data_IF_137295097951
#
_entry.id   IF_137295097951
#
_cell.length_a   1.000
_cell.length_b   1.000
_cell.length_c   1.000
_cell.angle_alpha   90.00
_cell.angle_beta   90.00
_cell.angle_gamma   90.00
#
_symmetry.space_group_name_H-M   'P 1'
#
loop_
_entity.id
_entity.type
_entity.pdbx_description
1 polymer ?
#
# COMPACT_ATOMS: atom_id res chain seq x y z
N UNK A 1 8.91 17.13 3.36
CA UNK A 1 8.42 16.41 1.74
C UNK A 1 7.17 15.46 2.25
N UNK A 2 5.68 15.83 2.12
CA UNK A 2 4.79 14.89 2.50
C UNK A 2 4.76 13.94 1.12
N UNK A 3 5.19 12.32 1.40
CA UNK A 3 4.80 11.77 0.46
C UNK A 3 3.81 11.26 0.05
N UNK A 4 3.30 10.81 -0.72
CA UNK A 4 2.23 10.40 -0.98
C UNK A 4 2.38 8.63 -1.39
N UNK A 5 1.00 7.56 -1.10
CA UNK A 5 1.53 5.89 -1.61
C UNK A 5 -0.09 6.00 -2.10
N UNK A 6 0.34 5.59 -3.40
CA UNK A 6 -0.47 4.85 -4.27
C UNK A 6 -0.76 3.33 -4.50
N UNK A 7 -2.02 2.97 -4.11
CA UNK A 7 -2.83 1.68 -3.75
C UNK A 7 -3.72 1.04 -5.46
N UNK A 8 -2.49 0.20 -5.42
CA UNK A 8 -3.26 -0.51 -7.24
C UNK A 8 -4.71 -1.84 -6.47
N UNK A 9 -4.20 -2.47 -5.65
CA UNK A 9 -4.83 -3.70 -5.38
C UNK A 9 -5.19 -3.91 -4.37
N UNK A 10 -5.92 -4.93 -3.02
CA UNK A 10 -5.70 -5.19 -1.98
C UNK A 10 -5.76 -6.81 -1.99
N UNK A 11 -4.97 -7.49 -1.13
CA UNK A 11 -5.19 -8.67 -1.05
C UNK A 11 -6.04 -9.44 -0.24
N UNK A 12 -6.86 -10.28 -0.25
CA UNK A 12 -7.91 -11.43 0.00
C UNK A 12 -7.33 -11.77 1.50
N UNK A 13 -7.72 -11.53 2.61
CA UNK A 13 -7.64 -11.75 3.37
C UNK A 13 -6.93 -13.66 3.69
N UNK A 14 -7.69 -14.69 3.03
CA UNK A 14 -7.89 -15.86 2.64
C UNK A 14 -6.30 -16.05 1.84
N UNK A 15 -6.39 -15.76 0.81
CA UNK A 15 -5.17 -15.77 0.08
C UNK A 15 -3.70 -14.96 0.79
N UNK A 16 -3.73 -14.53 1.61
CA UNK A 16 -2.66 -13.33 2.55
C UNK A 16 -2.05 -14.75 3.54
N UNK A 17 -3.46 -15.14 4.10
CA UNK A 17 -2.82 -16.49 5.03
C UNK A 17 -2.08 -18.06 4.74
N UNK A 18 -3.18 -18.50 2.97
CA UNK A 18 -2.67 -19.47 2.57
C UNK A 18 -1.54 -19.76 1.40
N UNK A 19 -0.81 -18.21 0.83
CA UNK A 19 0.24 -18.08 -0.06
C UNK A 19 0.92 -17.08 0.44
N UNK A 20 0.72 -15.63 0.84
CA UNK A 20 1.17 -15.03 1.16
C UNK A 20 2.26 -15.34 2.09
N UNK A 21 1.93 -15.48 3.63
CA UNK A 21 3.06 -15.98 4.55
C UNK A 21 3.78 -16.60 4.26
N UNK A 22 2.87 -17.77 3.38
CA UNK A 22 4.11 -19.36 2.95
C UNK A 22 5.53 -18.75 2.22
N UNK A 23 4.99 -17.89 1.08
CA UNK A 23 6.00 -16.95 0.53
C UNK A 23 7.26 -16.32 1.48
N UNK A 24 6.28 -15.90 1.69
CA UNK A 24 7.42 -14.67 2.81
C UNK A 24 8.38 -15.79 3.70
N UNK A 25 7.53 -16.44 4.56
CA UNK A 25 8.66 -17.66 5.03
C UNK A 25 9.50 -18.57 4.84
N UNK A 26 9.20 -19.09 3.18
CA UNK A 26 9.92 -19.36 2.60
C UNK A 26 11.36 -18.69 2.08
N UNK A 27 10.80 -17.01 1.46
CA UNK A 27 12.36 -16.40 1.06
C UNK A 27 13.16 -15.98 2.17
N UNK A 28 12.25 -15.98 3.51
CA UNK A 28 13.43 -15.82 4.50
C UNK A 28 14.14 -16.83 4.90
N UNK A 29 13.77 -18.15 5.03
CA UNK A 29 14.55 -19.22 5.23
C UNK A 29 15.40 -19.77 4.03
N UNK A 30 15.25 -19.36 2.93
CA UNK A 30 16.25 -19.34 2.03
C UNK A 30 16.78 -18.21 1.65
N UNK A 31 16.86 -16.94 2.15
CA UNK A 31 17.93 -15.94 1.74
C UNK A 31 18.45 -15.17 3.25
N UNK A 32 17.75 -15.28 4.20
CA UNK A 32 17.63 -14.66 5.11
C UNK A 32 16.73 -13.41 5.52
N UNK A 33 17.07 -12.80 6.95
CA UNK A 33 16.14 -11.96 6.53
C UNK A 33 17.06 -10.13 6.10
N UNK A 34 15.96 -9.29 5.32
CA UNK A 34 16.94 -8.35 4.98
C UNK A 34 17.08 -6.99 5.64
N UNK A 35 15.66 -7.07 6.80
CA UNK A 35 15.72 -6.09 7.68
C UNK A 35 15.19 -6.68 8.98
N UNK A 36 15.91 -6.45 9.80
CA UNK A 36 15.51 -7.25 11.01
C UNK A 36 14.48 -6.60 12.04
N UNK A 37 14.28 -5.04 11.63
CA UNK A 37 13.49 -4.30 12.52
C UNK A 37 12.24 -4.72 11.85
N UNK A 38 11.92 -4.27 10.15
CA UNK A 38 10.89 -4.73 9.48
C UNK A 38 10.19 -6.09 9.84
N UNK A 39 11.02 -7.22 9.84
CA UNK A 39 10.60 -8.59 10.27
C UNK A 39 10.08 -8.79 11.58
N UNK A 40 10.23 -7.51 12.51
CA UNK A 40 9.81 -7.92 13.78
C UNK A 40 8.60 -6.52 13.80
N UNK A 41 8.28 -5.74 13.18
CA UNK A 41 7.15 -5.30 12.85
C UNK A 41 6.53 -6.02 12.14
N UNK A 42 6.28 -6.62 11.49
CA UNK A 42 6.08 -7.71 10.48
C UNK A 42 5.48 -9.08 11.47
N UNK A 43 6.99 -9.69 12.07
CA UNK A 43 5.76 -10.33 12.78
C UNK A 43 4.65 -10.30 13.87
N UNK A 44 4.56 -9.18 14.92
CA UNK A 44 4.00 -8.76 15.27
C UNK A 44 2.51 -7.79 15.07
N UNK A 45 2.60 -7.58 13.83
CA UNK A 45 0.95 -7.37 13.22
C UNK A 45 0.69 -8.07 12.07
N UNK A 46 1.75 -9.13 11.48
CA UNK A 46 0.77 -9.88 10.55
C UNK A 46 -0.25 -9.88 9.95
N UNK A 47 -1.07 -10.63 11.10
CA UNK A 47 -2.34 -10.22 11.28
C UNK A 47 -2.89 -9.72 12.26
N UNK A 48 -2.83 -8.20 12.50
CA UNK A 48 -3.50 -7.00 13.26
C UNK A 48 -4.46 -6.90 12.77
N UNK A 49 -5.63 -6.27 13.62
CA UNK A 49 -6.93 -6.02 13.18
C UNK A 49 -7.21 -4.73 12.82
N UNK A 50 -7.72 -4.19 11.62
CA UNK A 50 -7.66 -3.41 10.94
C UNK A 50 -6.26 -2.87 9.55
N UNK A 51 -5.60 -4.29 9.37
CA UNK A 51 -4.68 -3.89 8.88
C UNK A 51 -4.66 -4.95 7.30
N UNK A 52 -4.61 -4.37 6.42
CA UNK A 52 -4.46 -5.28 4.83
C UNK A 52 -3.09 -5.34 4.25
N UNK A 53 -3.05 -6.18 3.70
CA UNK A 53 -1.99 -6.17 2.70
C UNK A 53 -2.16 -5.63 1.31
N UNK A 54 -1.66 -4.50 0.20
CA UNK A 54 -1.33 -3.97 -0.91
C UNK A 54 -0.78 -4.05 -1.67
N UNK A 55 -0.88 -4.17 -2.71
CA UNK A 55 0.24 -3.90 -4.02
C UNK A 55 -0.08 -2.20 -4.51
N UNK A 56 1.23 -1.94 -4.39
CA UNK A 56 1.32 -0.37 -4.29
C UNK A 56 2.18 0.17 -5.60
N UNK A 57 1.62 1.04 -6.30
CA UNK A 57 2.70 1.74 -7.15
C UNK A 57 4.12 2.02 -6.68
N UNK A 58 5.01 2.69 -7.63
CA UNK A 58 5.93 3.08 -7.37
C UNK A 58 6.42 4.05 -6.51
N UNK A 59 6.83 4.33 -5.74
CA UNK A 59 6.94 5.33 -4.46
C UNK A 59 7.79 6.73 -5.30
N UNK A 60 7.71 7.53 -5.73
CA UNK A 60 8.68 9.10 -6.19
C UNK A 60 10.10 9.02 -5.47
N UNK A 61 9.25 8.97 -4.01
CA UNK A 61 10.72 8.82 -2.93
C UNK A 61 10.78 7.74 -2.01
N UNK A 62 11.82 7.41 -1.17
CA UNK A 62 11.87 6.79 -0.12
C UNK A 62 10.70 7.17 0.94
N UNK A 63 9.88 5.67 1.21
CA UNK A 63 8.72 6.41 2.13
C UNK A 63 9.26 4.80 3.43
N UNK A 64 9.82 5.15 4.68
CA UNK A 64 9.78 4.37 5.75
C UNK A 64 8.80 3.83 6.19
N UNK A 65 9.11 1.97 7.16
CA UNK A 65 7.99 1.86 8.08
C UNK A 65 7.85 3.24 9.28
N UNK A 66 6.11 3.10 9.40
CA UNK A 66 5.95 3.99 10.50
C UNK A 66 5.78 5.36 9.67
N UNK A 67 5.31 5.26 8.63
CA UNK A 67 4.90 6.56 8.14
C UNK A 67 3.77 6.79 8.64
N UNK A 68 3.13 7.57 8.71
CA UNK A 68 1.51 7.77 9.38
C UNK A 68 1.11 8.85 7.78
N UNK A 69 -0.54 8.38 8.00
CA UNK A 69 -1.37 9.66 6.52
C UNK A 69 -2.45 9.95 7.71
N UNK A 70 -3.12 10.78 6.56
CA UNK A 70 -4.21 11.37 7.69
C UNK A 70 -5.68 11.91 6.90
N UNK A 71 -5.11 11.13 5.61
CA UNK A 71 -6.02 11.17 4.36
C UNK A 71 -5.83 10.04 3.48
N UNK A 72 -6.95 9.64 2.98
CA UNK A 72 -7.05 9.12 1.79
C UNK A 72 -8.15 9.29 0.72
N UNK A 73 -7.71 9.05 -0.27
CA UNK A 73 -8.59 9.17 -1.73
C UNK A 73 -8.58 8.40 -2.55
N UNK A 74 -10.17 8.46 -3.35
CA UNK A 74 -10.21 7.59 -4.70
C UNK A 74 -10.01 7.97 -6.19
N UNK A 75 -9.02 7.29 -6.75
CA UNK A 75 -8.64 7.76 -8.05
C UNK A 75 -8.82 6.55 -8.88
N UNK A 76 -9.19 7.34 -10.00
CA UNK A 76 -9.75 6.66 -11.07
C UNK A 76 -8.93 7.04 -12.77
N UNK A 77 -8.45 6.03 -13.35
CA UNK A 77 -7.09 6.53 -14.06
C UNK A 77 -6.51 7.52 -13.82
N UNK A 78 -5.43 6.88 -12.46
CA UNK A 78 -4.26 7.98 -12.11
C UNK A 78 -5.37 9.44 -11.56
N UNK A 79 -5.90 9.95 -11.96
CA UNK A 79 -6.60 10.57 -11.36
C UNK A 79 -7.56 10.96 -9.70
N UNK A 80 -7.11 11.75 -8.87
CA UNK A 80 -7.98 11.64 -7.78
C UNK A 80 -9.01 12.25 -8.31
N UNK A 81 -10.15 11.45 -7.26
CA UNK A 81 -11.71 12.22 -7.54
C UNK A 81 -12.00 13.53 -6.11
N UNK A 82 -11.94 14.79 -6.64
CA UNK A 82 -11.89 15.54 -5.79
C UNK A 82 -12.78 15.34 -4.43
N UNK A 83 -14.12 15.00 -4.49
CA UNK A 83 -15.11 14.73 -3.96
C UNK A 83 -14.89 13.53 -2.84
N UNK A 84 -13.74 12.70 -3.23
CA UNK A 84 -13.41 10.77 -2.27
C UNK A 84 -12.46 11.81 -1.18
N UNK A 85 -11.83 12.86 -0.83
CA UNK A 85 -11.08 12.95 -0.20
C UNK A 85 -11.22 12.48 0.97
N UNK A 86 -11.11 12.07 2.16
CA UNK A 86 -11.63 11.68 3.33
C UNK A 86 -10.83 11.49 4.67
N UNK A 87 -11.12 11.78 5.75
CA UNK A 87 -9.71 11.81 6.72
C UNK A 87 -9.80 10.52 7.49
N UNK A 88 -8.21 9.87 7.04
CA UNK A 88 -8.52 8.73 7.49
C UNK A 88 -6.25 8.53 7.87
N UNK A 89 -7.00 8.27 9.21
CA UNK A 89 -5.45 7.73 10.26
C UNK A 89 -5.51 6.72 9.19
N UNK A 90 -4.18 6.40 8.85
CA UNK A 90 -3.07 4.91 8.34
C UNK A 90 -1.77 5.11 8.82
N UNK A 91 -1.33 3.78 9.05
CA UNK A 91 -0.10 4.06 9.29
C UNK A 91 0.42 2.89 8.83
N UNK A 92 1.79 2.97 8.01
CA UNK A 92 2.66 2.21 6.82
C UNK A 92 3.25 0.90 7.97
N UNK A 93 2.98 -0.61 8.50
CA UNK A 93 3.90 -1.08 9.25
C UNK A 93 4.96 -1.65 8.77
N UNK A 94 4.57 -2.45 6.97
CA UNK A 94 6.09 -3.35 6.97
C UNK A 94 5.72 -2.84 5.29
N UNK A 95 6.93 -2.55 4.73
CA UNK A 95 6.99 -3.12 3.26
C UNK A 95 7.60 -4.46 2.61
N UNK A 96 7.50 -4.72 1.67
CA UNK A 96 8.10 -6.23 0.91
C UNK A 96 8.33 -6.04 -0.11
N UNK A 97 9.76 -6.65 -0.44
CA UNK A 97 10.95 -6.50 -1.87
C UNK A 97 9.84 -6.94 -2.91
N UNK A 98 9.81 -6.39 -3.77
CA UNK A 98 9.08 -6.63 -4.97
C UNK A 98 10.08 -7.97 -5.62
N UNK A 99 11.44 -8.15 -5.28
CA UNK A 99 11.63 -9.59 -5.71
C UNK A 99 12.05 -10.05 -4.08
N UNK A 100 12.06 -11.31 -3.96
CA UNK A 100 11.79 -12.03 -3.18
C UNK A 100 11.17 -11.83 -1.85
N UNK A 101 10.22 -11.54 -2.26
CA UNK A 101 8.59 -10.54 -0.92
C UNK A 101 9.49 -10.82 0.41
N UNK A 102 10.25 -10.02 1.17
CA UNK A 102 10.82 -9.84 1.97
C UNK A 102 10.51 -8.76 2.52
N UNK A 103 10.39 -8.95 4.47
CA UNK A 103 9.84 -7.70 4.74
C UNK A 103 11.42 -6.14 4.73
N UNK A 104 10.83 -5.39 4.65
CA UNK A 104 11.71 -4.17 4.14
C UNK A 104 11.10 -2.70 4.98
N UNK A 105 12.00 -2.09 5.53
CA UNK A 105 11.77 -0.43 6.36
C UNK A 105 11.59 0.09 5.47
N UNK A 106 11.71 0.51 4.45
CA UNK A 106 11.34 1.15 3.30
C UNK A 106 11.29 0.70 1.88
N UNK A 107 10.26 1.60 0.92
CA UNK A 107 10.34 1.66 -0.19
C UNK A 107 11.56 1.49 -0.85
N UNK A 108 11.43 0.83 -1.99
CA UNK A 108 12.68 0.73 -2.93
C UNK A 108 12.35 1.61 -3.77
N UNK A 109 13.02 2.69 -3.88
CA UNK A 109 12.64 3.62 -5.31
C UNK A 109 13.01 3.12 -6.42
N UNK A 110 11.66 2.94 -7.45
CA UNK A 110 11.88 2.44 -8.64
C UNK A 110 11.07 0.93 -8.79
N UNK A 111 10.50 0.93 -7.61
CA UNK A 111 10.02 -0.76 -7.88
C UNK A 111 8.39 -0.64 -7.48
N UNK A 112 7.42 -1.66 -7.92
CA UNK A 112 6.46 -2.00 -7.31
C UNK A 112 6.31 -2.86 -6.52
N UNK A 113 5.94 -2.40 -5.02
CA UNK A 113 5.99 -3.48 -4.03
C UNK A 113 4.67 -3.79 -2.95
N UNK A 114 5.01 -4.47 -2.41
CA UNK A 114 3.72 -4.86 -1.49
C UNK A 114 3.64 -4.00 0.13
N UNK A 115 2.81 -3.64 0.66
CA UNK A 115 3.25 -2.63 1.98
C UNK A 115 1.71 -3.77 2.82
N UNK A 116 2.08 -3.65 4.42
CA UNK A 116 1.30 -3.60 5.02
C UNK A 116 0.34 -2.34 5.97
N UNK A 117 -0.50 -2.20 5.94
CA UNK A 117 -0.93 -1.03 6.59
C UNK A 117 -2.18 -1.05 7.15
N UNK A 118 -1.93 -0.65 8.62
CA UNK A 118 -3.01 -0.22 9.23
C UNK A 118 -3.77 1.23 9.31
N UNK A 119 -5.12 0.72 9.57
CA UNK A 119 -6.24 1.71 9.59
C UNK A 119 -6.84 1.68 11.03
N UNK A 120 -6.46 3.12 12.10
CA UNK A 120 -6.67 3.32 12.89
C UNK A 120 -8.16 3.31 13.75
N UNK A 121 -8.81 3.65 12.75
CA UNK A 121 -10.42 3.86 12.82
C UNK A 121 -11.19 2.94 11.96
N UNK A 122 -10.25 1.73 11.39
CA UNK A 122 -10.90 0.77 10.92
C UNK A 122 -10.87 1.07 9.19
N UNK A 123 -10.69 -0.33 8.57
CA UNK A 123 -10.86 -0.15 6.91
C UNK A 123 -11.62 0.53 6.82
N UNK A 124 -11.18 1.52 5.68
CA UNK A 124 -12.32 2.70 5.03
C UNK A 124 -13.27 1.97 4.02
N UNK A 125 -14.66 2.16 3.50
CA UNK A 125 -15.65 1.63 2.28
C UNK A 125 -14.35 1.48 1.29
N UNK A 126 -14.12 2.38 0.88
CA UNK A 126 -13.09 3.16 0.01
C UNK A 126 -12.03 1.79 -0.57
N UNK A 127 -11.58 1.72 0.77
CA UNK A 127 -10.47 0.20 0.10
C UNK A 127 -11.14 -1.15 -0.69
N UNK A 128 -12.66 -0.92 -0.57
CA UNK A 128 -13.51 -2.00 -0.99
C UNK A 128 -13.46 -1.92 -2.82
N UNK A 129 -13.15 -0.69 -3.33
CA UNK A 129 -13.24 -0.05 -4.73
C UNK A 129 -11.81 -0.49 -5.70
N UNK A 130 -10.67 -0.76 -4.43
CA UNK A 130 -9.76 -1.54 -5.28
C UNK A 130 -9.89 -3.06 -5.90
N UNK A 131 -9.45 -3.53 -6.73
CA UNK A 131 -8.97 -4.72 -7.40
C UNK A 131 -8.78 -5.88 -5.83
N UNK A 132 -9.47 -7.04 -5.33
CA UNK A 132 -8.79 -8.11 -4.73
C UNK A 132 -7.80 -8.93 -5.53
N UNK A 133 -6.86 -9.20 -5.12
CA UNK A 133 -6.16 -10.02 -5.46
C UNK A 133 -6.56 -11.58 -4.75
N UNK A 134 -7.18 -12.72 -5.18
CA UNK A 134 -7.39 -13.81 -4.39
C UNK A 134 -6.52 -14.98 -4.87
N UNK A 135 -5.44 -14.76 -5.96
CA UNK A 135 -4.69 -15.87 -6.38
C UNK A 135 -3.49 -14.86 -7.08
N UNK A 136 -2.71 -16.17 -7.77
CA UNK A 136 -1.02 -15.77 -8.52
C UNK A 136 -1.66 -15.26 -9.84
N UNK A 137 -2.09 -14.24 -10.07
CA UNK A 137 -2.33 -13.57 -11.48
C UNK A 137 -2.03 -12.29 -11.75
N UNK A 138 -1.47 -11.64 -12.78
CA UNK A 138 -1.42 -10.21 -13.28
C UNK A 138 -2.88 -9.51 -12.91
N UNK A 139 -2.50 -8.55 -12.17
CA UNK A 139 -3.94 -7.59 -12.14
C UNK A 139 -4.17 -6.97 -13.53
N UNK A 140 -5.32 -7.02 -13.90
CA UNK A 140 -6.01 -7.11 -15.18
C UNK A 140 -5.77 -5.48 -15.38
N UNK A 141 -5.11 -5.53 -16.87
CA UNK A 141 -5.23 -3.61 -17.26
C UNK A 141 -6.49 -2.78 -16.67
N UNK A 142 -7.60 -3.47 -17.30
CA UNK A 142 -8.48 -3.10 -17.14
C UNK A 142 -9.16 -2.11 -15.43
N UNK A 143 -8.20 -2.61 -14.40
CA UNK A 143 -8.06 -2.25 -13.49
C UNK A 143 -7.68 -0.22 -13.33
N UNK A 144 -8.26 0.56 -13.28
CA UNK A 144 -8.30 1.73 -13.30
C UNK A 144 -8.08 2.48 -11.72
N UNK A 145 -8.72 1.07 -10.81
CA UNK A 145 -9.15 2.07 -9.71
C UNK A 145 -8.09 2.59 -8.59
N UNK A 146 -8.12 3.34 -8.29
CA UNK A 146 -6.56 3.52 -7.26
C UNK A 146 -6.77 4.08 -5.93
N UNK A 147 -6.30 4.31 -4.74
CA UNK A 147 -6.29 4.66 -3.25
C UNK A 147 -5.02 5.28 -3.52
N UNK A 148 -5.35 6.74 -3.06
CA UNK A 148 -3.82 7.83 -3.08
C UNK A 148 -3.88 7.74 -1.21
N UNK A 149 -3.09 7.23 -0.64
CA UNK A 149 -2.66 7.65 0.56
C UNK A 149 -1.91 8.83 0.89
N UNK A 150 -1.92 9.85 1.93
CA UNK A 150 -1.10 11.04 2.07
C UNK A 150 -2.05 11.78 3.47
N UNK A 151 -1.24 13.23 3.12
CA UNK A 151 -1.81 14.41 4.23
C UNK A 151 -2.84 14.97 3.07
N UNK A 152 -3.80 15.49 4.20
CA UNK A 152 -4.89 16.20 3.15
C UNK A 152 -4.60 16.91 2.55
N UNK A 153 -3.94 17.98 2.86
CA UNK A 153 -3.44 19.00 2.09
C UNK A 153 -2.23 18.50 0.67
N UNK A 154 -1.61 17.81 0.83
CA UNK A 154 -1.27 16.81 -0.31
C UNK A 154 -2.21 16.48 -1.31
N UNK A 155 -3.32 15.86 -0.90
CA UNK A 155 -4.38 15.11 -1.96
C UNK A 155 -4.98 15.81 -2.60
N UNK A 156 -5.13 17.19 -1.81
CA UNK A 156 -5.58 18.55 -2.56
C UNK A 156 -5.09 18.92 -3.62
N UNK A 157 -3.44 19.06 -3.48
CA UNK A 157 -2.43 19.48 -4.36
C UNK A 157 -2.34 19.07 -5.35
N UNK A 158 -2.40 17.79 -5.36
CA UNK A 158 -2.42 16.65 -6.59
C UNK A 158 -3.81 16.89 -7.74
N UNK A 159 -4.77 17.03 -6.95
CA UNK A 159 -6.32 17.11 -7.55
C UNK A 159 -5.76 18.70 -8.33
N UNK A 160 -5.27 19.85 -8.15
CA UNK A 160 -5.20 21.23 -8.68
C UNK A 160 -4.20 20.94 -9.63
N UNK A 161 -3.28 20.26 -9.67
CA UNK A 161 -2.01 19.49 -10.66
C UNK A 161 -2.47 18.96 -11.78
N UNK A 162 -3.61 18.30 -11.41
CA UNK A 162 -3.97 17.13 -12.45
C UNK A 162 -5.36 18.11 -13.45
N UNK A 163 -6.05 18.99 -13.04
CA UNK A 163 -6.52 19.85 -13.78
C UNK A 163 -5.37 20.71 -14.42
N UNK A 164 -4.61 21.78 -13.98
CA UNK A 164 -3.91 22.38 -15.17
C UNK A 164 -3.15 21.15 -15.83
N UNK A 165 -2.77 20.26 -16.09
CA UNK A 165 -2.07 19.44 -16.58
C UNK A 165 -3.07 18.87 -18.19
N UNK A 166 -4.34 19.22 -17.64
CA UNK A 166 -5.81 18.31 -18.58
C UNK A 166 -6.26 19.63 -19.94
N UNK A 167 -5.43 20.76 -20.04
CA UNK A 167 -5.07 21.19 -21.22
C UNK A 167 -4.37 21.36 -21.33
#
# INVERSE_FOLDING_TARGET
MNTYLILIARYSPLFVKQDLFLDIEKNLAQFGIWSQAAYRVFQENKSAQNSLYFHHSYAQSEIPIGQEYDAIAYGKNYKIQSDSILKCQSKILCFFTAYKTQPSDHTIRGHHELSLIQFNSGIPPLVKELYEIKERKPIPVSEQNHIYLGSENKLRELVEEQKEKSY
#
